data_IF_497428794935
#
_entry.id   IF_497428794935
#
_cell.length_a   1.000
_cell.length_b   1.000
_cell.length_c   1.000
_cell.angle_alpha   90.00
_cell.angle_beta   90.00
_cell.angle_gamma   90.00
#
_symmetry.space_group_name_H-M   'P 1'
#
loop_
_entity.id
_entity.type
_entity.pdbx_description
1 polymer ?
#
# COMPACT_ATOMS: atom_id res chain seq x y z
N UNK A 1 12.00 15.76 -4.91
CA UNK A 1 11.72 14.56 -4.64
C UNK A 1 10.89 15.26 -3.06
N UNK A 2 9.36 14.98 -2.81
CA UNK A 2 8.67 15.19 -1.75
C UNK A 2 8.71 14.12 -0.97
N UNK A 3 8.30 13.82 0.41
CA UNK A 3 8.02 12.86 1.27
C UNK A 3 7.19 13.16 2.14
N UNK A 4 5.83 12.42 2.20
CA UNK A 4 4.85 12.78 3.22
C UNK A 4 4.33 11.17 3.87
N UNK A 5 4.51 10.92 5.56
CA UNK A 5 4.09 10.64 6.08
C UNK A 5 2.49 10.23 6.83
N UNK A 6 2.08 9.37 6.82
CA UNK A 6 0.56 9.04 7.35
C UNK A 6 0.43 8.18 8.40
N UNK A 7 -0.11 7.76 8.95
CA UNK A 7 -0.56 7.12 10.03
C UNK A 7 -2.14 6.80 9.48
N UNK A 8 -1.95 5.45 9.22
CA UNK A 8 -3.42 4.70 8.74
C UNK A 8 -4.45 4.33 9.90
N UNK A 9 -5.03 4.10 9.76
CA UNK A 9 -6.48 3.70 10.89
C UNK A 9 -5.97 2.58 11.86
N UNK A 10 -5.29 1.68 11.13
CA UNK A 10 -4.64 0.43 12.49
C UNK A 10 -3.14 0.58 12.67
N UNK A 11 -2.62 1.58 12.61
CA UNK A 11 -1.14 1.88 13.60
C UNK A 11 -0.50 1.59 11.77
N UNK A 12 -0.68 0.92 10.76
CA UNK A 12 0.13 0.84 9.50
C UNK A 12 0.69 2.17 9.37
N UNK A 13 1.90 2.28 9.18
CA UNK A 13 2.82 3.61 8.93
C UNK A 13 2.73 3.53 7.10
N UNK A 14 1.91 4.11 6.62
CA UNK A 14 1.99 5.16 5.25
C UNK A 14 3.09 5.52 4.86
N UNK A 15 3.93 5.08 3.91
CA UNK A 15 5.12 6.19 3.41
C UNK A 15 4.60 6.50 1.93
N UNK A 16 4.53 7.82 1.18
CA UNK A 16 4.28 8.14 -0.10
C UNK A 16 5.95 9.62 -0.47
N UNK A 17 6.43 8.36 -1.44
CA UNK A 17 7.18 9.23 -1.99
C UNK A 17 7.37 9.79 -3.62
N UNK A 18 7.17 10.96 -3.79
CA UNK A 18 6.63 11.47 -5.18
C UNK A 18 8.33 11.88 -6.00
N UNK A 19 8.55 10.90 -7.15
CA UNK A 19 9.29 11.49 -7.81
C UNK A 19 9.19 12.37 -8.86
N UNK A 20 9.36 12.07 -10.53
CA UNK A 20 9.52 12.89 -11.28
C UNK A 20 8.70 12.27 -12.16
N UNK A 21 8.65 10.79 -12.37
CA UNK A 21 7.66 10.35 -13.34
C UNK A 21 6.38 9.10 -12.36
N UNK A 22 6.74 8.89 -11.30
CA UNK A 22 5.91 8.32 -10.39
C UNK A 22 5.73 8.47 -8.72
N UNK A 23 4.61 8.14 -8.37
CA UNK A 23 4.78 8.02 -6.51
C UNK A 23 5.08 6.71 -6.61
N UNK A 24 5.31 6.55 -5.38
CA UNK A 24 5.43 5.17 -4.52
C UNK A 24 5.27 5.39 -3.45
N UNK A 25 4.33 4.30 -3.17
CA UNK A 25 3.57 4.08 -1.24
C UNK A 25 4.18 3.14 -0.92
N UNK A 26 4.55 2.97 0.51
CA UNK A 26 5.17 1.76 0.82
C UNK A 26 4.70 1.97 2.56
N UNK A 27 3.43 0.30 2.71
CA UNK A 27 3.10 0.18 3.91
C UNK A 27 3.46 -0.72 4.97
N UNK A 28 4.06 -0.33 5.84
CA UNK A 28 4.45 -1.66 6.53
C UNK A 28 3.36 -2.42 6.82
N UNK A 29 3.17 -3.92 6.53
CA UNK A 29 2.11 -4.92 6.62
C UNK A 29 2.73 -6.08 8.16
N UNK A 30 3.59 -5.57 8.39
CA UNK A 30 3.74 -6.04 10.10
C UNK A 30 4.22 -7.75 9.66
N UNK A 31 3.82 -8.62 10.56
CA UNK A 31 3.79 -10.40 10.19
C UNK A 31 2.50 -10.79 9.18
N UNK A 32 1.76 -9.94 9.17
CA UNK A 32 1.08 -10.33 7.88
C UNK A 32 1.68 -10.78 6.32
N UNK A 33 3.07 -10.62 6.37
CA UNK A 33 3.96 -11.35 5.34
C UNK A 33 3.77 -11.35 3.86
N UNK A 34 3.68 -12.94 3.52
CA UNK A 34 3.04 -13.19 2.33
C UNK A 34 1.38 -13.55 2.34
N UNK A 35 0.59 -13.47 3.24
CA UNK A 35 -1.01 -13.70 3.11
C UNK A 35 -1.57 -12.02 3.34
N UNK A 36 -1.14 -11.36 1.97
CA UNK A 36 -1.77 -10.40 1.74
C UNK A 36 -2.18 -10.09 0.33
N UNK A 37 -3.18 -9.79 0.02
CA UNK A 37 -4.04 -9.24 -1.30
C UNK A 37 -4.05 -8.08 -1.45
N UNK A 38 -3.92 -8.08 -2.57
CA UNK A 38 -4.24 -6.45 -3.58
C UNK A 38 -5.06 -6.20 -4.31
N UNK A 39 -6.20 -5.80 -4.39
CA UNK A 39 -6.83 -5.47 -5.78
C UNK A 39 -7.10 -3.54 -5.63
N UNK A 40 -7.07 -3.37 -6.87
CA UNK A 40 -7.53 -1.93 -7.64
C UNK A 40 -7.96 -1.93 -8.23
N UNK A 41 -9.31 -1.36 -7.51
CA UNK A 41 -10.36 -0.57 -8.89
C UNK A 41 -9.96 0.85 -8.97
N UNK A 42 -9.96 1.10 -10.21
CA UNK A 42 -10.00 3.02 -10.22
C UNK A 42 -8.85 3.46 -9.88
N UNK A 43 -8.78 4.36 -9.03
CA UNK A 43 -7.93 4.85 -8.34
C UNK A 43 -7.97 4.46 -6.67
N UNK A 44 -8.75 3.37 -6.25
CA UNK A 44 -8.43 2.95 -4.57
C UNK A 44 -7.85 1.55 -4.82
N UNK A 45 -6.70 1.21 -3.70
CA UNK A 45 -5.94 0.35 -3.20
C UNK A 45 -7.00 -0.12 -2.37
N UNK A 46 -7.79 -1.16 -2.54
CA UNK A 46 -7.95 -2.58 -1.35
C UNK A 46 -6.83 -3.55 -0.96
N UNK A 47 -6.32 -3.78 0.21
CA UNK A 47 -5.36 -4.39 1.15
C UNK A 47 -6.18 -5.23 2.03
N UNK A 48 -6.16 -6.13 1.82
CA UNK A 48 -6.47 -7.47 2.70
C UNK A 48 -5.44 -8.31 3.13
N UNK A 49 -5.83 -8.40 4.64
CA UNK A 49 -4.54 -9.20 5.22
C UNK A 49 -4.91 -10.12 6.29
N UNK A 50 -4.48 -11.04 5.95
CA UNK A 50 -4.72 -12.43 6.63
C UNK A 50 -3.84 -12.79 7.71
N UNK A 51 -4.34 -12.94 9.11
CA UNK A 51 -3.58 -13.32 10.17
C UNK A 51 -4.12 -14.47 11.06
N UNK A 52 -4.18 -15.37 10.72
CA UNK A 52 -4.82 -16.58 11.85
C UNK A 52 -6.41 -16.54 11.36
N UNK A 53 -7.55 -16.31 12.06
CA UNK A 53 -8.78 -16.14 12.07
C UNK A 53 -9.31 -14.75 11.79
N UNK A 54 -7.98 -14.13 11.83
CA UNK A 54 -8.23 -12.48 11.71
C UNK A 54 -7.92 -12.33 9.95
N UNK A 55 -9.05 -11.42 9.42
CA UNK A 55 -9.02 -10.72 8.46
C UNK A 55 -9.04 -9.08 8.80
N UNK A 56 -8.23 -8.10 8.12
CA UNK A 56 -8.28 -6.72 8.81
C UNK A 56 -7.79 -6.20 7.13
N UNK A 57 -9.14 -5.84 6.14
CA UNK A 57 -9.49 -4.54 5.04
C UNK A 57 -8.79 -3.26 5.42
N UNK A 58 -7.93 -2.90 4.32
CA UNK A 58 -7.78 -1.08 4.22
C UNK A 58 -7.77 -0.93 3.28
N UNK A 59 -8.73 0.13 2.75
CA UNK A 59 -8.61 1.19 1.30
C UNK A 59 -7.58 2.61 1.56
N UNK A 60 -6.81 2.73 0.20
CA UNK A 60 -6.28 3.79 0.22
C UNK A 60 -6.60 4.06 -1.41
N UNK A 61 -6.50 5.64 -1.60
CA UNK A 61 -6.62 6.38 -2.21
C UNK A 61 -4.75 6.66 -3.05
N UNK A 62 -5.20 6.24 -4.31
CA UNK A 62 -3.89 6.16 -5.20
C UNK A 62 -3.93 7.74 -5.95
N UNK A 63 -2.72 8.48 -6.05
CA UNK A 63 -2.56 9.14 -7.06
C UNK A 63 -3.29 9.05 -8.73
N UNK A 64 -3.21 7.77 -8.97
CA UNK A 64 -3.44 7.65 -10.46
C UNK A 64 -3.95 5.94 -10.55
N UNK A 65 -4.19 5.68 -11.76
CA UNK A 65 -4.36 4.29 -12.36
C UNK A 65 -3.82 3.24 -12.71
N UNK A 66 -2.39 3.66 -13.33
CA UNK A 66 -1.68 3.28 -13.76
C UNK A 66 -0.31 1.87 -12.77
N UNK A 67 -1.12 1.29 -12.10
CA UNK A 67 -0.23 0.71 -10.71
C UNK A 67 0.43 -0.08 -11.07
N UNK A 68 1.45 -0.64 -10.29
CA UNK A 68 2.07 -1.76 -9.63
C UNK A 68 2.23 -2.30 -8.48
N UNK A 69 2.03 -3.51 -8.13
CA UNK A 69 2.15 -3.70 -6.75
C UNK A 69 3.31 -4.51 -6.69
N UNK A 70 3.82 -4.68 -5.25
CA UNK A 70 4.89 -5.67 -5.14
C UNK A 70 5.03 -5.66 -3.76
N UNK A 71 5.08 -6.94 -2.60
CA UNK A 71 5.04 -7.16 -1.50
C UNK A 71 7.01 -7.40 -1.35
N UNK A 72 7.68 -7.16 0.15
CA UNK A 72 8.79 -7.94 0.07
C UNK A 72 9.33 -7.62 1.36
N UNK A 73 9.22 -8.74 2.24
CA UNK A 73 9.59 -8.96 3.56
C UNK A 73 8.49 -8.09 4.73
N UNK A 74 7.27 -7.93 3.97
CA UNK A 74 6.32 -7.52 4.80
C UNK A 74 6.14 -5.69 4.72
N UNK A 75 6.77 -5.64 3.46
CA UNK A 75 6.47 -4.00 2.83
C UNK A 75 5.75 -4.24 1.45
N UNK A 76 4.53 -3.53 1.86
CA UNK A 76 3.89 -3.39 0.62
C UNK A 76 4.68 -2.05 -0.27
N UNK A 77 4.26 -2.05 -1.50
CA UNK A 77 4.90 -1.35 -2.30
C UNK A 77 4.01 -1.29 -3.66
N UNK A 78 3.32 0.19 -3.60
CA UNK A 78 2.77 0.23 -4.96
C UNK A 78 3.12 1.35 -5.25
N UNK A 79 3.51 1.29 -7.03
CA UNK A 79 3.86 1.92 -7.69
C UNK A 79 3.22 2.50 -8.99
N UNK A 80 3.16 4.03 -8.87
CA UNK A 80 1.71 4.87 -9.44
C UNK A 80 2.39 5.69 -10.64
N UNK A 81 2.27 5.13 -12.05
CA UNK A 81 2.90 6.28 -12.66
C UNK A 81 2.04 7.25 -13.04
N UNK A 82 2.76 8.48 -13.86
CA UNK A 82 2.13 9.86 -13.86
C UNK A 82 1.63 9.85 -14.97
#
# INVERSE_FOLDING_TARGET
MSTQQFTGGDEQFLRRYEYENEWVIAADTGTFGDDISVDVVGTTAIVVAESGDKVTETEFELPGEDVAVATNNGVLTITVQK
#
